data_IF_010571199224
#
_entry.id   IF_010571199224
#
_cell.length_a   1.000
_cell.length_b   1.000
_cell.length_c   1.000
_cell.angle_alpha   90.00
_cell.angle_beta   90.00
_cell.angle_gamma   90.00
#
_symmetry.space_group_name_H-M   'P 1'
#
loop_
_entity.id
_entity.type
_entity.pdbx_description
1 polymer ?
#
# COMPACT_ATOMS: atom_id res chain seq x y z
N UNK A 1 -2.35 8.40 6.07
CA UNK A 1 -2.79 7.68 7.56
C UNK A 1 -2.10 7.69 8.73
N UNK A 2 -0.62 7.03 8.24
CA UNK A 2 0.25 6.15 8.73
C UNK A 2 1.47 7.32 8.83
N UNK A 3 1.79 8.15 9.90
CA UNK A 3 3.51 8.74 10.19
C UNK A 3 4.64 8.34 9.40
N UNK A 4 4.45 6.70 9.78
CA UNK A 4 5.61 6.02 9.22
C UNK A 4 5.27 5.68 7.56
N UNK A 5 4.19 5.95 7.13
CA UNK A 5 4.03 5.67 5.91
C UNK A 5 5.29 6.05 4.51
N UNK A 6 5.63 7.15 5.23
CA UNK A 6 6.91 8.04 3.96
C UNK A 6 7.56 9.22 4.70
N UNK A 7 8.90 8.81 4.47
CA UNK A 7 10.38 10.00 4.94
C UNK A 7 9.38 11.53 4.76
N UNK A 8 8.98 12.04 3.88
CA UNK A 8 8.12 13.29 4.44
C UNK A 8 6.98 13.45 5.54
N UNK A 9 6.44 12.36 5.65
CA UNK A 9 5.39 12.30 7.12
C UNK A 9 5.55 13.12 8.19
N UNK A 10 6.31 12.38 8.71
CA UNK A 10 7.44 12.78 9.66
C UNK A 10 8.16 14.11 9.99
N UNK A 11 8.86 14.48 9.02
CA UNK A 11 9.61 16.19 8.38
C UNK A 11 8.46 16.61 8.06
N UNK A 12 7.00 17.15 7.96
CA UNK A 12 6.11 17.55 7.81
C UNK A 12 5.81 17.86 9.75
N UNK A 13 5.83 16.96 10.57
CA UNK A 13 5.57 16.77 12.46
C UNK A 13 6.54 18.08 12.71
N UNK A 14 8.14 17.32 12.30
CA UNK A 14 9.03 18.18 13.04
C UNK A 14 9.20 19.62 12.62
N UNK A 15 8.68 19.83 11.45
CA UNK A 15 8.57 21.36 10.27
C UNK A 15 7.37 21.88 11.79
N UNK A 16 5.88 21.20 11.82
CA UNK A 16 5.28 22.09 12.36
C UNK A 16 5.39 22.56 13.78
N UNK A 17 6.09 21.00 14.68
CA UNK A 17 6.73 21.49 16.06
C UNK A 17 7.38 22.76 16.28
N UNK A 18 8.58 22.53 15.51
CA UNK A 18 9.72 23.82 14.91
C UNK A 18 8.78 25.55 14.50
N UNK A 19 7.89 25.40 14.08
CA UNK A 19 7.84 26.67 13.53
C UNK A 19 6.27 27.06 14.61
N UNK A 20 5.73 26.51 15.12
CA UNK A 20 4.94 26.58 16.44
C UNK A 20 5.31 26.92 17.75
N UNK A 21 6.21 26.60 18.03
CA UNK A 21 6.98 26.59 19.56
C UNK A 21 6.15 25.74 20.67
N UNK A 22 5.28 24.47 19.72
CA UNK A 22 4.38 23.99 20.81
C UNK A 22 5.23 22.65 21.35
N UNK A 23 5.25 22.96 22.66
CA UNK A 23 5.64 21.85 23.87
C UNK A 23 4.70 20.45 23.38
N UNK A 24 3.67 20.37 22.47
CA UNK A 24 2.97 19.52 21.84
C UNK A 24 3.38 18.81 20.94
N UNK A 25 3.67 17.77 20.98
CA UNK A 25 4.41 16.78 20.48
C UNK A 25 3.31 15.87 19.43
N UNK A 26 3.45 16.07 18.45
CA UNK A 26 1.87 15.11 17.39
C UNK A 26 2.17 14.27 17.41
N UNK A 27 1.39 13.18 17.99
CA UNK A 27 1.83 11.70 18.74
C UNK A 27 1.45 11.37 17.40
N UNK A 28 2.05 10.10 17.08
CA UNK A 28 1.61 9.25 16.42
C UNK A 28 0.32 8.73 15.97
N UNK A 29 -0.55 8.55 17.56
CA UNK A 29 -2.14 8.24 17.81
C UNK A 29 -2.92 9.47 17.02
N UNK A 30 -2.38 10.69 17.40
CA UNK A 30 -3.45 12.45 16.76
C UNK A 30 -3.02 12.19 15.34
N UNK A 31 -1.80 12.27 14.77
CA UNK A 31 -1.91 12.16 13.81
C UNK A 31 -2.75 11.28 12.72
N UNK A 32 -2.45 9.87 12.58
CA UNK A 32 -3.30 8.28 12.85
C UNK A 32 -4.65 8.64 12.79
N UNK A 33 -5.68 8.88 13.84
CA UNK A 33 -6.82 9.94 13.73
C UNK A 33 -7.04 10.81 13.11
N UNK A 34 -6.28 12.20 13.21
CA UNK A 34 -6.36 13.69 12.15
C UNK A 34 -6.81 12.94 10.50
N UNK A 35 -5.68 11.81 10.23
CA UNK A 35 -5.71 11.41 8.99
C UNK A 35 -6.30 10.48 8.47
N UNK A 36 -7.16 9.60 9.49
CA UNK A 36 -8.13 8.53 8.99
C UNK A 36 -9.44 9.22 7.88
N UNK A 37 -10.07 9.74 8.58
CA UNK A 37 -11.14 10.01 7.81
C UNK A 37 -10.83 11.00 6.15
N UNK A 38 -9.70 11.28 5.98
CA UNK A 38 -9.21 11.70 4.68
C UNK A 38 -8.68 11.03 4.12
N UNK A 39 -8.37 10.01 5.09
CA UNK A 39 -7.17 8.51 4.02
C UNK A 39 -8.41 7.39 3.46
N UNK A 40 -9.48 7.61 4.45
CA UNK A 40 -10.41 6.38 3.77
C UNK A 40 -11.37 7.31 2.89
N UNK A 41 -11.45 8.74 2.93
CA UNK A 41 -12.09 9.20 2.14
C UNK A 41 -11.49 9.16 0.57
N UNK A 42 -10.46 9.34 0.40
CA UNK A 42 -9.13 9.44 -0.44
C UNK A 42 -9.12 7.94 -0.62
N UNK A 43 -9.26 7.08 0.27
CA UNK A 43 -9.61 5.39 -0.50
C UNK A 43 -10.74 5.06 -1.31
N UNK A 44 -11.54 5.55 -1.08
CA UNK A 44 -13.11 5.67 -2.11
C UNK A 44 -12.82 6.07 -2.95
N UNK A 45 -12.67 7.56 -3.13
CA UNK A 45 -12.41 8.44 -4.33
C UNK A 45 -11.95 8.03 -5.55
N UNK A 46 -10.28 7.62 -4.93
CA UNK A 46 -9.79 7.80 -5.90
C UNK A 46 -10.03 6.32 -7.04
N UNK A 47 -10.46 5.37 -6.51
CA UNK A 47 -10.87 4.06 -7.14
C UNK A 47 -12.09 4.84 -8.41
N UNK A 48 -13.07 5.50 -7.66
CA UNK A 48 -14.12 6.31 -8.31
C UNK A 48 -13.61 7.09 -9.35
N UNK A 49 -12.74 8.13 -9.24
CA UNK A 49 -12.24 9.07 -10.03
C UNK A 49 -11.85 8.44 -11.22
N UNK A 50 -11.16 7.21 -10.90
CA UNK A 50 -10.01 6.70 -11.95
C UNK A 50 -10.72 5.46 -12.77
N UNK A 51 -12.07 5.54 -11.93
CA UNK A 51 -13.28 4.39 -13.24
C UNK A 51 -13.79 5.38 -14.06
N UNK A 52 -13.91 6.88 -13.78
CA UNK A 52 -14.48 7.59 -14.45
C UNK A 52 -13.72 8.51 -15.47
N UNK A 53 -12.45 8.33 -14.91
CA UNK A 53 -11.27 8.94 -15.74
C UNK A 53 -10.94 8.34 -16.47
N UNK A 54 -10.55 6.64 -16.74
CA UNK A 54 -9.95 5.72 -17.16
C UNK A 54 -10.95 4.76 -17.55
N UNK A 55 -11.86 4.25 -18.11
CA UNK A 55 -13.04 3.75 -18.49
C UNK A 55 -12.07 1.99 -18.79
N UNK A 56 -12.64 1.18 -17.72
CA UNK A 56 -11.60 0.27 -18.44
C UNK A 56 -11.98 -0.13 -19.21
N UNK A 57 -11.21 -1.07 -20.25
CA UNK A 57 -11.48 -1.49 -21.96
C UNK A 57 -12.11 -2.62 -21.48
N UNK A 58 -11.83 -3.70 -20.30
CA UNK A 58 -12.04 -4.64 -20.51
C UNK A 58 -12.68 -4.74 -18.92
N UNK A 59 -14.17 -4.52 -18.90
CA UNK A 59 -14.64 -4.56 -17.46
C UNK A 59 -15.24 -6.07 -16.76
N UNK A 60 -14.96 -7.09 -17.87
CA UNK A 60 -15.11 -8.50 -17.17
C UNK A 60 -15.03 -9.66 -17.83
N UNK A 61 -13.93 -10.47 -17.31
CA UNK A 61 -12.81 -11.37 -18.15
C UNK A 61 -13.70 -12.41 -17.81
N UNK A 62 -14.77 -13.21 -18.73
CA UNK A 62 -15.54 -14.43 -18.34
C UNK A 62 -14.38 -15.17 -18.30
N UNK A 63 -15.19 -16.35 -17.26
CA UNK A 63 -14.10 -17.53 -17.25
C UNK A 63 -13.11 -17.00 -16.47
N UNK A 64 -12.22 -16.18 -15.83
CA UNK A 64 -11.07 -15.51 -15.26
C UNK A 64 -10.85 -16.90 -14.55
N UNK A 65 -11.35 -17.19 -13.42
CA UNK A 65 -11.26 -18.26 -12.52
C UNK A 65 -10.51 -19.49 -12.99
N UNK A 66 -11.48 -20.16 -14.43
CA UNK A 66 -11.21 -21.47 -14.95
C UNK A 66 -9.82 -20.89 -16.03
N UNK A 67 -9.58 -19.79 -16.52
CA UNK A 67 -8.28 -19.61 -17.16
C UNK A 67 -6.82 -19.26 -16.18
N UNK A 68 -7.27 -18.86 -14.86
CA UNK A 68 -6.38 -18.89 -13.97
C UNK A 68 -6.05 -20.17 -13.20
N UNK A 69 -6.99 -21.15 -13.19
CA UNK A 69 -6.49 -22.53 -12.84
C UNK A 69 -5.80 -23.31 -13.95
N UNK A 70 -6.22 -23.01 -15.20
CA UNK A 70 -5.81 -23.66 -16.56
C UNK A 70 -4.50 -23.60 -16.45
N UNK A 71 -3.80 -21.88 -16.35
CA UNK A 71 -2.53 -20.97 -16.78
C UNK A 71 -1.45 -21.57 -15.11
N UNK A 72 -2.12 -22.25 -14.07
CA UNK A 72 -1.66 -22.71 -13.36
C UNK A 72 -1.39 -24.29 -13.18
N UNK A 73 -2.00 -25.50 -13.98
CA UNK A 73 -1.86 -26.42 -14.12
C UNK A 73 -0.74 -26.46 -15.12
N UNK A 74 -0.69 -25.66 -16.24
CA UNK A 74 0.31 -25.40 -16.85
C UNK A 74 1.57 -24.77 -16.67
N UNK A 75 1.89 -24.13 -15.67
CA UNK A 75 2.85 -23.95 -15.15
C UNK A 75 3.68 -25.08 -14.13
N UNK A 76 2.69 -25.93 -13.58
CA UNK A 76 2.82 -27.03 -12.85
C UNK A 76 3.71 -26.53 -11.48
N UNK A 77 4.58 -27.91 -11.19
CA UNK A 77 5.00 -27.50 -9.69
C UNK A 77 5.93 -26.17 -9.49
N UNK A 78 5.79 -25.77 -8.54
CA UNK A 78 6.79 -24.59 -8.26
C UNK A 78 8.51 -25.00 -8.25
N UNK A 79 9.50 -24.60 -9.41
CA UNK A 79 10.45 -24.74 -8.87
C UNK A 79 11.63 -24.47 -7.72
N UNK A 80 12.70 -25.27 -8.19
CA UNK A 80 13.44 -24.66 -6.73
C UNK A 80 13.98 -23.46 -6.72
N UNK A 81 14.14 -22.52 -7.79
CA UNK A 81 14.30 -21.28 -8.03
C UNK A 81 13.66 -20.38 -7.99
N UNK A 82 12.41 -20.74 -8.15
CA UNK A 82 10.98 -19.88 -7.77
C UNK A 82 10.58 -19.72 -6.28
N UNK A 83 11.31 -20.72 -5.52
CA UNK A 83 11.24 -20.87 -3.81
C UNK A 83 12.25 -19.87 -3.35
N UNK A 84 13.23 -20.01 -4.20
CA UNK A 84 14.66 -18.85 -3.70
C UNK A 84 14.30 -17.53 -4.07
N UNK A 85 13.78 -17.15 -4.54
CA UNK A 85 12.98 -16.07 -5.42
C UNK A 85 12.07 -15.22 -4.62
N UNK A 86 11.16 -16.24 -3.77
CA UNK A 86 10.01 -16.40 -2.82
C UNK A 86 10.58 -15.99 -1.29
N UNK A 87 11.35 -17.09 -1.22
CA UNK A 87 12.29 -16.40 0.54
C UNK A 87 12.88 -15.32 0.33
N UNK A 88 13.83 -15.03 -0.62
CA UNK A 88 14.48 -13.55 -0.87
C UNK A 88 13.56 -12.67 -0.92
N UNK A 89 12.77 -12.75 -1.46
CA UNK A 89 11.65 -11.69 -1.01
C UNK A 89 10.78 -11.37 -0.05
N UNK A 90 10.35 -12.51 0.62
CA UNK A 90 9.72 -12.48 2.11
C UNK A 90 11.31 -11.98 3.38
N UNK A 91 11.97 -12.47 2.41
CA UNK A 91 13.52 -11.96 3.72
C UNK A 91 13.24 -10.28 3.65
N UNK A 92 13.22 -10.04 2.30
CA UNK A 92 13.38 -8.40 2.07
C UNK A 92 12.11 -7.72 2.41
N UNK A 93 10.99 -8.09 2.55
CA UNK A 93 9.58 -7.46 3.28
C UNK A 93 10.28 -7.28 4.57
N UNK A 94 10.61 -8.61 5.33
CA UNK A 94 11.09 -8.41 7.01
C UNK A 94 11.81 -7.40 6.89
N UNK A 95 13.07 -7.55 6.15
CA UNK A 95 14.54 -6.48 6.22
C UNK A 95 13.79 -5.11 6.51
N UNK A 96 12.43 -4.61 5.41
CA UNK A 96 12.49 -3.36 5.40
C UNK A 96 11.16 -2.67 6.28
N UNK A 97 10.27 -4.26 7.01
CA UNK A 97 9.16 -3.45 7.80
C UNK A 97 10.02 -3.11 9.07
N UNK A 98 11.31 -3.79 9.30
CA UNK A 98 12.60 -3.29 10.31
C UNK A 98 13.39 -1.74 10.12
N UNK A 99 13.49 -1.57 9.09
CA UNK A 99 14.09 -0.24 8.21
C UNK A 99 13.74 1.07 8.37
#
# INVERSE_FOLDING_TARGET
MFITATAPNPLVVDLIAQATNLEVHLTWGQWALGMFLPGIAAMLLMPLVFYFLSPLEIKSTPNASAFAKDKLKELGKMKNSEKIMLSVFVLLLLLWAEA
#
